data_IF_769386978820
#
_entry.id   IF_769386978820
#
_cell.length_a   1.000
_cell.length_b   1.000
_cell.length_c   1.000
_cell.angle_alpha   90.00
_cell.angle_beta   90.00
_cell.angle_gamma   90.00
#
_symmetry.space_group_name_H-M   'P 1'
#
loop_
_entity.id
_entity.type
_entity.pdbx_description
1 polymer ?
#
# COMPACT_ATOMS: atom_id res chain seq x y z
N UNK A 1 34.66 10.30 0.01
CA UNK A 1 34.29 9.58 0.82
C UNK A 1 35.27 8.47 0.60
N UNK A 2 36.21 8.04 0.66
CA UNK A 2 36.82 6.51 0.56
C UNK A 2 36.50 5.52 1.66
N UNK A 3 35.84 4.50 1.31
CA UNK A 3 35.40 3.46 1.96
C UNK A 3 36.06 2.61 1.51
N UNK A 4 37.16 2.26 2.70
CA UNK A 4 38.30 0.61 2.45
C UNK A 4 37.16 -0.08 2.60
N UNK A 5 37.15 -1.08 1.25
CA UNK A 5 36.47 -2.52 0.77
C UNK A 5 36.93 -3.34 1.85
N UNK A 6 37.64 -3.36 2.96
CA UNK A 6 37.88 -4.22 4.09
C UNK A 6 36.79 -4.02 5.28
N UNK A 7 36.02 -2.72 4.96
CA UNK A 7 35.53 -2.29 6.35
C UNK A 7 33.52 -2.14 5.56
N UNK A 8 33.44 -3.47 4.97
CA UNK A 8 32.01 -3.42 4.15
C UNK A 8 31.48 -4.84 4.98
N UNK A 9 30.98 -5.12 5.88
CA UNK A 9 30.21 -6.20 6.72
C UNK A 9 28.91 -6.25 5.24
N UNK A 10 29.06 -7.10 4.55
CA UNK A 10 27.97 -7.44 3.77
C UNK A 10 26.95 -8.78 4.43
N UNK A 11 26.18 -8.26 4.93
CA UNK A 11 24.67 -9.34 5.60
C UNK A 11 24.06 -10.01 3.89
N UNK A 12 24.27 -10.50 4.07
CA UNK A 12 22.89 -11.56 2.64
C UNK A 12 22.23 -12.42 3.49
N UNK A 13 21.08 -12.39 3.48
CA UNK A 13 19.93 -12.94 4.20
C UNK A 13 18.97 -13.58 2.86
N UNK A 14 18.25 -14.57 3.16
CA UNK A 14 17.59 -14.64 2.19
C UNK A 14 16.11 -13.31 1.75
N UNK A 15 16.22 -12.91 0.68
CA UNK A 15 15.08 -11.74 0.52
C UNK A 15 13.62 -12.83 0.19
N UNK A 16 13.84 -13.79 0.31
CA UNK A 16 12.07 -14.94 0.37
C UNK A 16 11.75 -14.37 1.68
N UNK A 17 10.05 -14.47 1.94
CA UNK A 17 9.38 -14.09 2.80
C UNK A 17 8.61 -15.53 2.75
N UNK A 18 9.08 -16.77 2.89
CA UNK A 18 8.75 -18.04 3.00
C UNK A 18 7.27 -18.20 4.28
N UNK A 19 7.15 -17.10 5.02
CA UNK A 19 6.31 -16.87 5.79
C UNK A 19 5.07 -16.65 5.77
N UNK A 20 4.78 -15.52 4.39
CA UNK A 20 4.13 -15.18 3.94
C UNK A 20 3.31 -16.06 2.55
N UNK A 21 2.12 -16.52 2.88
CA UNK A 21 1.34 -16.83 1.88
C UNK A 21 0.57 -15.72 1.39
N UNK A 22 0.49 -16.24 -0.39
CA UNK A 22 0.30 -14.64 -1.20
C UNK A 22 -0.82 -15.16 -1.98
N UNK A 23 -2.05 -14.47 -2.02
CA UNK A 23 -3.69 -14.70 -2.46
C UNK A 23 -3.57 -13.73 -3.55
N UNK A 24 -4.11 -13.53 -4.74
CA UNK A 24 -4.61 -12.71 -5.06
C UNK A 24 -6.52 -13.39 -5.63
N UNK A 25 -7.50 -12.72 -5.45
CA UNK A 25 -8.90 -12.66 -5.03
C UNK A 25 -9.48 -12.01 -6.53
N UNK A 26 -9.82 -12.39 -7.82
CA UNK A 26 -10.65 -11.56 -8.37
C UNK A 26 -12.08 -11.54 -8.18
N UNK A 27 -12.58 -10.27 -8.10
CA UNK A 27 -13.70 -10.25 -8.28
C UNK A 27 -14.38 -8.45 -8.57
N UNK A 28 -15.64 -8.46 -9.01
CA UNK A 28 -16.47 -7.50 -9.10
C UNK A 28 -16.05 -6.11 -7.77
N UNK A 29 -16.20 -4.83 -8.06
CA UNK A 29 -16.01 -3.95 -7.35
C UNK A 29 -16.92 -3.81 -6.04
N UNK A 30 -18.25 -4.24 -6.71
CA UNK A 30 -19.48 -4.42 -6.07
C UNK A 30 -18.96 -5.76 -4.26
N UNK A 31 -18.69 -6.69 -5.21
CA UNK A 31 -18.42 -8.01 -3.98
C UNK A 31 -16.86 -7.52 -2.94
N UNK A 32 -16.32 -6.76 -2.95
CA UNK A 32 -14.85 -6.41 -2.26
C UNK A 32 -15.59 -6.69 -0.98
N UNK A 33 -16.45 -5.55 -0.59
CA UNK A 33 -17.07 -5.35 1.07
C UNK A 33 -17.44 -6.35 1.58
N UNK A 34 -18.09 -7.40 0.86
CA UNK A 34 -18.63 -8.68 1.63
C UNK A 34 -17.34 -9.62 1.82
N UNK A 35 -17.17 -9.88 0.98
CA UNK A 35 -15.31 -10.33 0.83
C UNK A 35 -14.26 -9.92 1.66
N UNK A 36 -14.26 -8.90 2.04
CA UNK A 36 -13.04 -8.28 2.79
C UNK A 36 -13.67 -8.76 3.93
N UNK A 37 -14.93 -8.07 4.49
CA UNK A 37 -15.84 -8.93 5.66
C UNK A 37 -15.24 -10.20 5.94
N UNK A 38 -15.45 -11.18 5.37
CA UNK A 38 -15.20 -12.60 5.09
C UNK A 38 -14.00 -13.04 5.88
N UNK A 39 -13.13 -12.38 4.83
CA UNK A 39 -11.39 -12.36 4.78
C UNK A 39 -11.23 -12.09 6.85
N UNK A 40 -11.57 -10.93 7.11
CA UNK A 40 -11.41 -10.34 8.66
C UNK A 40 -11.82 -11.52 9.46
N UNK A 41 -12.91 -12.24 9.09
CA UNK A 41 -13.27 -13.43 10.31
C UNK A 41 -12.60 -14.10 10.18
N UNK A 42 -11.81 -14.45 8.85
CA UNK A 42 -10.99 -15.47 9.20
C UNK A 42 -9.26 -15.38 9.37
N UNK A 43 -9.01 -14.71 9.52
CA UNK A 43 -7.80 -13.99 9.58
C UNK A 43 -7.37 -13.46 11.10
N UNK A 44 -6.48 -13.78 11.92
CA UNK A 44 -5.86 -13.02 13.35
C UNK A 44 -5.86 -11.69 13.15
N UNK A 45 -5.97 -10.57 13.83
CA UNK A 45 -5.69 -9.62 14.06
C UNK A 45 -4.27 -10.04 14.66
N UNK A 46 -3.34 -8.87 14.47
CA UNK A 46 -3.75 -7.46 14.18
C UNK A 46 -3.37 -7.29 12.39
N UNK A 47 -4.07 -6.55 11.54
CA UNK A 47 -3.72 -7.02 10.47
C UNK A 47 -3.56 -4.98 9.78
N UNK A 48 -3.61 -5.00 8.13
CA UNK A 48 -3.64 -3.56 7.43
C UNK A 48 -4.63 -4.14 6.10
N UNK A 49 -5.13 -3.20 6.07
CA UNK A 49 -5.88 -2.71 4.68
C UNK A 49 -5.76 -1.60 3.54
N UNK A 50 -4.65 -1.49 2.63
CA UNK A 50 -4.63 -0.90 1.93
C UNK A 50 -5.61 -0.33 0.66
N UNK A 51 -5.56 0.77 0.90
CA UNK A 51 -6.72 1.66 -0.02
C UNK A 51 -5.64 2.71 -1.14
N UNK A 52 -6.37 2.81 -2.25
CA UNK A 52 -5.59 4.18 -3.41
C UNK A 52 -6.29 5.35 -2.87
N UNK A 53 -7.73 5.50 -1.84
CA UNK A 53 -8.25 6.53 -1.74
C UNK A 53 -8.50 6.85 -0.01
N UNK A 54 -8.43 7.81 0.32
CA UNK A 54 -8.76 8.30 1.45
C UNK A 54 -10.17 7.97 1.97
N UNK A 55 -11.09 8.64 0.95
CA UNK A 55 -12.44 8.05 1.61
C UNK A 55 -13.13 7.21 1.48
N UNK A 56 -12.45 6.20 0.74
CA UNK A 56 -12.80 5.01 0.74
C UNK A 56 -11.89 4.07 2.30
N UNK A 57 -10.81 4.70 2.65
CA UNK A 57 -9.98 3.95 3.93
C UNK A 57 -11.55 4.31 4.79
N UNK A 58 -11.37 5.84 4.79
CA UNK A 58 -12.64 6.35 5.98
C UNK A 58 -14.00 5.20 5.93
N UNK A 59 -14.47 4.97 4.70
CA UNK A 59 -15.97 4.45 4.26
C UNK A 59 -16.00 3.14 5.03
N UNK A 60 -14.52 2.42 4.58
CA UNK A 60 -14.59 0.80 4.53
C UNK A 60 -14.71 0.89 6.30
N UNK A 61 -13.17 1.96 6.79
CA UNK A 61 -13.16 1.31 8.15
C UNK A 61 -14.46 1.85 8.88
N UNK A 62 -14.99 2.42 8.21
CA UNK A 62 -16.38 2.63 9.19
C UNK A 62 -17.84 1.99 9.14
N UNK A 63 -17.72 1.42 8.19
CA UNK A 63 -18.52 -0.02 7.55
C UNK A 63 -17.76 -1.21 8.67
N UNK A 64 -16.48 -1.80 8.68
CA UNK A 64 -16.45 -2.43 9.67
C UNK A 64 -16.42 -2.35 11.23
N UNK A 65 -16.25 -1.22 11.25
CA UNK A 65 -16.95 -0.82 13.04
C UNK A 65 -18.17 -1.18 12.90
N UNK A 66 -18.89 -0.79 12.40
CA UNK A 66 -20.48 -0.99 12.19
C UNK A 66 -20.94 -2.30 12.01
N UNK A 67 -20.33 -3.44 11.46
CA UNK A 67 -19.93 -4.50 11.33
C UNK A 67 -19.83 -5.78 12.14
N UNK A 68 -18.96 -5.52 12.80
CA UNK A 68 -17.72 -6.18 13.28
C UNK A 68 -17.83 -5.58 14.74
N UNK A 69 -16.66 -6.29 15.46
CA UNK A 69 -16.20 -6.49 16.95
C UNK A 69 -14.60 -6.02 17.25
N UNK A 70 -14.29 -5.47 15.66
CA UNK A 70 -12.78 -5.30 15.67
C UNK A 70 -13.10 -3.87 15.57
N UNK A 71 -11.81 -3.61 16.53
CA UNK A 71 -11.31 -1.96 16.58
C UNK A 71 -10.37 -1.34 15.72
N UNK A 72 -10.48 -1.06 15.16
CA UNK A 72 -10.19 -0.13 13.27
C UNK A 72 -10.35 1.47 13.32
N UNK A 73 -9.06 1.86 12.91
CA UNK A 73 -8.63 3.37 12.71
C UNK A 73 -8.59 3.28 10.65
N UNK A 74 -8.89 4.65 10.75
CA UNK A 74 -8.77 5.05 9.14
C UNK A 74 -7.29 5.98 9.51
N UNK A 75 -5.83 5.31 8.65
CA UNK A 75 -5.08 5.90 8.69
C UNK A 75 -4.54 7.19 7.47
N UNK A 76 -4.22 8.35 7.28
CA UNK A 76 -4.06 8.53 5.49
C UNK A 76 -3.37 10.04 5.96
N UNK A 77 -3.56 10.82 5.37
CA UNK A 77 -2.30 12.05 4.61
C UNK A 77 -3.45 13.33 5.62
N UNK A 78 -4.50 13.36 5.40
CA UNK A 78 -5.29 14.06 5.62
C UNK A 78 -5.94 14.39 7.93
N UNK A 79 -5.56 13.56 8.42
CA UNK A 79 -5.43 13.59 9.45
C UNK A 79 -4.33 14.11 10.18
N UNK A 80 -5.16 14.86 11.55
CA UNK A 80 -4.04 15.58 12.21
C UNK A 80 -2.27 14.49 12.27
N UNK A 81 -1.06 15.20 12.53
CA UNK A 81 -0.45 14.67 13.22
C UNK A 81 -0.44 14.23 14.54
N UNK A 82 -1.44 14.65 15.10
CA UNK A 82 -1.63 13.93 16.23
C UNK A 82 -2.73 13.05 16.46
N UNK A 83 -3.67 12.95 15.85
CA UNK A 83 -4.48 11.46 15.14
C UNK A 83 -3.32 10.47 14.79
N UNK A 84 -2.83 11.10 13.71
CA UNK A 84 -2.02 9.64 13.35
C UNK A 84 -0.77 9.12 14.39
N UNK A 85 0.21 9.93 15.33
CA UNK A 85 0.35 9.13 16.08
C UNK A 85 -0.12 8.21 17.10
N UNK A 86 -1.05 8.91 17.39
CA UNK A 86 -2.19 8.35 18.22
C UNK A 86 -2.72 6.57 18.14
N UNK A 87 -2.96 7.22 16.41
CA UNK A 87 -3.47 5.72 16.11
C UNK A 87 -2.36 4.88 15.86
N UNK A 88 -0.81 5.26 15.25
CA UNK A 88 -0.04 4.50 15.17
C UNK A 88 0.23 3.84 16.75
N UNK A 89 0.61 4.67 18.14
CA UNK A 89 1.03 4.05 18.99
C UNK A 89 -0.09 3.33 19.56
N UNK A 90 -1.50 3.23 18.99
CA UNK A 90 -2.61 2.31 19.63
C UNK A 90 -2.30 0.95 18.61
N UNK A 91 -2.15 0.76 17.41
CA UNK A 91 -1.77 -0.04 16.55
C UNK A 91 -0.64 -0.80 17.11
N UNK A 92 0.71 0.03 17.96
CA UNK A 92 1.80 -0.96 17.94
C UNK A 92 1.38 -1.22 19.46
N UNK A 93 0.69 -0.81 20.51
CA UNK A 93 0.05 -1.80 21.49
C UNK A 93 -1.06 -2.74 21.59
N UNK A 94 -1.30 -2.97 20.56
CA UNK A 94 -2.45 -3.93 20.14
C UNK A 94 -4.12 -3.15 20.78
N UNK A 95 -3.54 -2.03 20.37
CA UNK A 95 -5.28 -1.34 20.98
C UNK A 95 -6.31 -1.29 19.60
N UNK A 96 -5.47 -1.61 18.51
CA UNK A 96 -6.29 -1.43 17.33
C UNK A 96 -5.75 -3.30 16.47
N UNK A 97 -7.19 -3.60 16.33
CA UNK A 97 -6.98 -4.36 15.70
C UNK A 97 -6.43 -4.62 13.79
N UNK A 98 -7.13 -3.20 13.63
CA UNK A 98 -6.95 -3.08 12.14
C UNK A 98 -6.44 -1.95 11.79
N UNK A 99 -5.99 -1.51 10.92
CA UNK A 99 -5.68 -0.22 10.58
C UNK A 99 -6.26 -0.33 8.68
N UNK A 100 -6.93 0.36 8.29
CA UNK A 100 -7.27 0.92 7.01
C UNK A 100 -6.79 2.25 6.41
N UNK A 101 -5.51 1.69 5.58
CA UNK A 101 -4.84 2.85 5.37
C UNK A 101 -4.76 3.29 3.83
N UNK A 102 -4.35 4.22 3.42
CA UNK A 102 -3.13 4.12 2.03
C UNK A 102 -1.86 4.32 2.27
N UNK A 103 -1.45 4.53 1.72
CA UNK A 103 0.10 4.82 1.19
C UNK A 103 1.12 5.56 2.15
N UNK A 104 0.44 6.19 2.48
CA UNK A 104 0.80 7.31 3.83
C UNK A 104 1.36 6.87 4.99
N UNK A 105 0.90 5.27 5.43
CA UNK A 105 0.90 4.44 6.35
C UNK A 105 2.10 3.06 6.10
N UNK A 106 3.01 3.53 6.83
CA UNK A 106 3.99 2.71 6.76
C UNK A 106 5.58 3.15 6.86
N UNK A 107 5.81 4.33 6.97
CA UNK A 107 7.30 4.52 7.06
C UNK A 107 7.54 4.60 8.44
N UNK A 108 8.45 4.14 9.26
CA UNK A 108 8.36 4.03 10.60
C UNK A 108 7.37 3.14 11.54
N UNK A 109 6.83 2.33 10.77
CA UNK A 109 5.98 1.23 11.49
C UNK A 109 6.90 -0.45 11.62
N UNK A 110 7.26 -0.36 13.22
CA UNK A 110 8.42 -1.67 13.25
C UNK A 110 7.05 -2.51 13.84
N UNK A 111 6.19 -3.05 13.47
CA UNK A 111 5.13 -3.71 14.27
C UNK A 111 5.22 -5.34 13.30
N UNK A 112 6.29 -6.28 14.63
CA UNK A 112 6.55 -7.20 14.07
C UNK A 112 5.12 -8.44 13.93
N UNK A 113 4.43 -8.42 14.79
CA UNK A 113 3.12 -9.26 14.91
C UNK A 113 2.00 -9.03 14.20
N UNK A 114 1.72 -8.90 12.92
CA UNK A 114 1.17 -8.42 11.24
C UNK A 114 0.35 -9.62 11.24
N UNK A 115 -0.59 -10.36 11.02
CA UNK A 115 -1.04 -11.30 10.71
C UNK A 115 -1.59 -11.19 9.20
N UNK A 116 -2.07 -10.42 8.43
CA UNK A 116 -2.48 -9.95 7.57
C UNK A 116 -2.52 -8.29 6.55
N UNK A 117 -1.79 -8.50 5.34
CA UNK A 117 -1.62 -7.08 4.81
C UNK A 117 -2.89 -7.38 3.38
N UNK A 118 -3.53 -6.75 3.40
CA UNK A 118 -5.22 -6.97 2.18
C UNK A 118 -4.48 -5.22 1.47
N UNK A 119 -4.64 -5.84 0.03
CA UNK A 119 -4.82 -4.88 -0.78
C UNK A 119 -6.53 -4.42 -1.53
N UNK A 120 -7.11 -3.60 -0.93
CA UNK A 120 -8.36 -3.11 -1.36
C UNK A 120 -8.42 -3.01 -2.76
N UNK A 121 -7.13 -2.33 -3.40
CA UNK A 121 -6.87 -1.60 -4.51
C UNK A 121 -5.90 -2.06 -5.46
N UNK A 122 -5.62 -2.34 -6.33
CA UNK A 122 -4.26 -2.32 -6.74
C UNK A 122 -3.32 -1.20 -6.53
N UNK A 123 -2.25 -1.69 -5.66
CA UNK A 123 -1.06 -0.67 -5.84
C UNK A 123 -0.28 0.38 -6.60
N UNK A 124 0.26 1.12 -6.57
CA UNK A 124 1.21 2.04 -7.31
C UNK A 124 1.88 1.19 -8.27
N UNK A 125 2.52 0.62 -7.80
CA UNK A 125 4.13 -0.12 -8.85
C UNK A 125 4.20 -1.44 -7.63
N UNK A 126 4.89 -2.57 -8.20
CA UNK A 126 5.12 -3.43 -7.61
C UNK A 126 6.04 -2.94 -6.32
N UNK A 127 6.95 -2.44 -6.32
CA UNK A 127 7.83 -2.01 -4.91
C UNK A 127 6.98 -1.38 -3.81
N UNK A 128 5.81 -0.56 -4.28
CA UNK A 128 5.16 -0.29 -3.09
C UNK A 128 4.54 -1.11 -2.31
N UNK A 129 4.27 -2.71 -3.31
CA UNK A 129 3.35 -4.04 -3.40
C UNK A 129 4.17 -4.52 -2.05
N UNK A 130 5.89 -4.87 -2.79
CA UNK A 130 6.35 -5.45 -1.80
C UNK A 130 6.50 -4.75 -0.83
N UNK A 131 6.98 -3.64 -0.46
CA UNK A 131 7.56 -2.74 0.67
C UNK A 131 5.91 -3.14 1.75
N UNK A 132 4.85 -3.23 1.18
CA UNK A 132 3.58 -2.90 1.75
C UNK A 132 3.53 -4.57 2.63
N UNK A 133 3.39 -5.25 1.83
CA UNK A 133 3.30 -6.96 2.52
C UNK A 133 4.10 -7.46 2.88
N UNK A 134 5.68 -6.63 2.55
CA UNK A 134 6.74 -7.22 3.57
C UNK A 134 6.60 -6.80 5.40
N UNK A 135 5.81 -6.46 5.17
CA UNK A 135 5.39 -5.79 6.91
C UNK A 135 4.49 -6.85 7.77
N UNK A 136 3.65 -7.74 6.59
CA UNK A 136 3.82 -9.14 7.54
C UNK A 136 4.44 -9.55 7.78
N UNK A 137 3.89 -10.76 9.46
CA UNK A 137 5.22 -11.27 9.76
C UNK A 137 6.52 -11.27 9.71
N UNK A 138 6.61 -10.46 10.13
CA UNK A 138 8.22 -9.41 10.95
C UNK A 138 8.91 -10.70 11.42
N UNK A 139 7.67 -11.31 12.66
CA UNK A 139 8.19 -12.58 13.85
C UNK A 139 8.39 -13.49 13.64
N UNK A 140 8.39 -14.02 11.89
CA UNK A 140 8.66 -15.10 11.27
C UNK A 140 7.08 -16.24 11.62
N UNK A 141 6.43 -15.51 11.81
CA UNK A 141 5.02 -16.76 12.23
C UNK A 141 4.16 -16.33 10.83
N UNK A 142 3.46 -17.36 10.45
CA UNK A 142 2.71 -17.35 9.50
C UNK A 142 1.83 -16.09 9.11
N UNK A 143 2.04 -15.70 8.10
CA UNK A 143 1.27 -14.16 7.69
C UNK A 143 0.17 -14.29 6.51
N UNK A 144 -0.22 -13.57 5.78
CA UNK A 144 -1.32 -13.72 4.33
C UNK A 144 -1.44 -12.13 3.54
N UNK A 145 -0.98 -12.06 2.61
CA UNK A 145 -0.84 -10.92 1.79
C UNK A 145 -1.79 -10.92 0.98
N UNK A 146 -3.12 -10.01 0.36
CA UNK A 146 -4.30 -10.65 -0.16
C UNK A 146 -4.18 -9.22 -1.21
N UNK A 147 -4.34 -9.76 -2.36
CA UNK A 147 -4.93 -8.46 -3.47
C UNK A 147 -5.85 -8.82 -3.84
N UNK A 148 -6.97 -7.73 -3.64
CA UNK A 148 -8.62 -7.78 -4.04
C UNK A 148 -8.29 -6.81 -5.64
N UNK A 149 -8.09 -7.87 -6.51
CA UNK A 149 -8.03 -7.77 -7.94
C UNK A 149 -9.67 -7.56 -8.83
N UNK A 150 -9.65 -6.29 -9.24
CA UNK A 150 -10.57 -6.09 -10.67
C UNK A 150 -10.57 -5.48 -11.18
N UNK A 151 -10.90 -6.05 -12.64
CA UNK A 151 -10.72 -5.71 -13.73
C UNK A 151 -10.55 -3.79 -14.42
N UNK A 152 -12.10 -3.47 -13.33
CA UNK A 152 -12.35 -1.87 -13.25
C UNK A 152 -11.01 -1.45 -12.67
N UNK A 153 -10.73 -1.64 -11.89
CA UNK A 153 -9.64 -0.98 -11.11
C UNK A 153 -8.30 -0.85 -11.36
N UNK A 154 -7.78 -2.24 -12.63
CA UNK A 154 -7.16 -2.33 -13.72
C UNK A 154 -6.94 -1.15 -14.78
N UNK A 155 -8.23 -1.37 -14.78
CA UNK A 155 -8.72 -0.38 -16.22
C UNK A 155 -8.46 1.30 -15.85
N UNK A 156 -8.71 1.49 -14.63
CA UNK A 156 -8.81 3.00 -13.83
C UNK A 156 -6.96 2.93 -13.75
N UNK A 157 -6.28 2.66 -13.65
CA UNK A 157 -4.80 2.28 -13.16
C UNK A 157 -4.50 2.25 -14.46
N UNK A 158 -4.34 1.68 -15.12
CA UNK A 158 -4.04 1.88 -16.92
C UNK A 158 -4.08 3.23 -17.44
N UNK A 159 -5.36 3.48 -17.56
CA UNK A 159 -5.88 4.98 -17.79
C UNK A 159 -4.83 6.04 -17.14
N UNK A 160 -5.18 5.88 -15.87
CA UNK A 160 -4.07 6.61 -15.27
C UNK A 160 -3.01 7.36 -15.80
N UNK A 161 -2.01 6.11 -15.95
CA UNK A 161 -0.62 5.49 -16.14
C UNK A 161 -0.26 6.06 -17.68
N UNK A 162 -1.47 5.82 -19.04
CA UNK A 162 -1.85 6.55 -20.06
C UNK A 162 -1.90 8.13 -20.03
N UNK A 163 -2.91 8.57 -18.98
CA UNK A 163 -3.16 10.13 -18.85
C UNK A 163 -1.56 10.90 -18.43
N UNK A 164 -0.55 10.42 -17.38
CA UNK A 164 0.43 11.02 -16.81
C UNK A 164 1.91 10.92 -17.90
N UNK A 165 1.80 9.89 -19.48
CA UNK A 165 2.06 10.34 -20.42
C UNK A 165 1.92 11.16 -21.31
N UNK A 166 2.71 12.08 -21.86
CA UNK A 166 2.62 13.05 -23.03
C UNK A 166 2.19 11.88 -24.10
N UNK A 167 0.96 12.17 -24.93
CA UNK A 167 0.65 11.53 -26.27
C UNK A 167 1.44 11.74 -27.31
N UNK A 168 2.12 10.97 -28.03
CA UNK A 168 2.92 11.34 -29.42
C UNK A 168 3.06 12.04 -29.25
N UNK A 169 1.66 13.23 -30.05
CA UNK A 169 1.11 14.27 -30.39
C UNK A 169 2.28 15.65 -29.68
N UNK A 170 2.23 14.78 -28.88
CA UNK A 170 2.80 15.80 -27.17
C UNK A 170 4.47 16.38 -27.94
N UNK A 171 4.68 14.77 -27.84
CA UNK A 171 6.33 14.76 -27.92
C UNK A 171 6.59 15.23 -29.08
N UNK A 172 6.23 15.10 -30.25
CA UNK A 172 6.59 15.37 -31.28
C UNK A 172 5.88 17.11 -31.71
N UNK A 173 4.94 17.80 -31.07
CA UNK A 173 5.05 19.11 -30.97
C UNK A 173 5.82 20.10 -29.98
N UNK A 174 6.48 19.13 -29.11
CA UNK A 174 7.95 19.75 -27.97
C UNK A 174 8.84 19.60 -28.61
N UNK A 175 9.06 18.42 -29.78
CA UNK A 175 10.38 18.10 -30.58
C UNK A 175 10.59 19.24 -31.77
N UNK A 176 9.00 19.57 -32.15
CA UNK A 176 8.99 20.95 -33.10
C UNK A 176 9.44 22.18 -32.72
N UNK A 177 8.84 22.32 -31.85
CA UNK A 177 9.04 23.22 -30.88
C UNK A 177 10.58 23.92 -30.61
N UNK A 178 10.96 23.26 -29.65
CA UNK A 178 12.83 22.91 -29.49
C UNK A 178 13.42 23.09 -30.91
N UNK A 179 13.27 22.66 -32.17
CA UNK A 179 13.58 22.70 -33.20
C UNK A 179 13.62 24.52 -33.18
N UNK A 180 12.09 24.53 -33.64
CA UNK A 180 12.16 26.46 -33.76
C UNK A 180 12.99 27.84 -33.13
N UNK A 181 13.13 27.20 -31.74
CA UNK A 181 13.69 28.18 -30.74
C UNK A 181 15.14 27.40 -29.77
N UNK A 182 15.45 27.54 -30.72
CA UNK A 182 16.85 27.00 -30.00
C UNK A 182 17.45 27.53 -28.67
N UNK A 183 17.15 28.60 -28.39
CA UNK A 183 17.46 29.71 -27.37
C UNK A 183 16.75 29.21 -25.80
N UNK A 184 15.88 27.94 -25.43
CA UNK A 184 15.34 27.35 -24.50
C UNK A 184 16.81 26.54 -23.89
N UNK A 185 17.28 26.78 -23.07
CA UNK A 185 18.94 25.42 -22.24
C UNK A 185 19.69 26.31 -22.37
N UNK A 186 19.94 27.89 -22.18
CA UNK A 186 21.64 28.23 -21.25
C UNK A 186 21.06 28.31 -20.20
N UNK A 187 22.34 28.01 -19.29
CA UNK A 187 21.63 28.55 -17.56
C UNK A 187 21.83 30.33 -16.87
#
# INVERSE_FOLDING_TARGET
LHIDGNALNVFEGPVDRTNIYYKVAAMPPEEKNEHLLELLKRYPSPGIVYFSSKAQADAVAFMIRKKTSLRVEAYHADRTNEDRITIQHQFLQDELDLICATSAFGMGINKANIRYVIHYHMPNSLEEYVQEIGRAGRDGQQSTAVLLYSETDYNFKVKMLQGDFPSDFTIESAIKNKAVNPDYGSP
#
